data_IF_483845827632
#
_entry.id   IF_483845827632
#
_cell.length_a   1.000
_cell.length_b   1.000
_cell.length_c   1.000
_cell.angle_alpha   90.00
_cell.angle_beta   90.00
_cell.angle_gamma   90.00
#
_symmetry.space_group_name_H-M   'P 1'
#
loop_
_entity.id
_entity.type
_entity.pdbx_description
1 polymer ?
#
# COMPACT_ATOMS: atom_id res chain seq x y z
N UNK A 1 20.84 -25.13 -18.95
CA UNK A 1 20.11 -25.73 -18.37
C UNK A 1 19.29 -24.31 -18.14
N UNK A 2 17.90 -23.76 -18.43
CA UNK A 2 17.25 -22.49 -18.46
C UNK A 2 16.48 -23.28 -16.82
N UNK A 3 16.34 -22.20 -16.00
CA UNK A 3 15.97 -22.64 -14.50
C UNK A 3 14.60 -21.32 -14.88
N UNK A 4 13.47 -21.76 -16.32
CA UNK A 4 12.66 -21.15 -16.28
C UNK A 4 11.06 -21.52 -15.35
N UNK A 5 11.05 -20.29 -14.53
CA UNK A 5 9.79 -20.21 -13.97
C UNK A 5 8.74 -20.69 -14.29
N UNK A 6 7.90 -21.67 -13.66
CA UNK A 6 6.86 -22.25 -14.03
C UNK A 6 5.59 -21.54 -13.78
N UNK A 7 4.37 -21.32 -14.69
CA UNK A 7 2.94 -20.97 -14.71
C UNK A 7 2.44 -21.10 -12.96
N UNK A 8 3.08 -21.92 -11.96
CA UNK A 8 2.72 -22.34 -10.75
C UNK A 8 3.61 -20.77 -9.96
N UNK A 9 5.01 -20.65 -10.42
CA UNK A 9 5.90 -19.68 -10.15
C UNK A 9 4.81 -18.23 -9.79
N UNK A 10 5.00 -18.03 -11.09
CA UNK A 10 3.96 -16.90 -11.70
C UNK A 10 2.47 -16.62 -10.56
N UNK A 11 2.18 -18.09 -10.62
CA UNK A 11 0.68 -17.67 -9.98
C UNK A 11 0.78 -17.42 -8.66
N UNK A 12 1.98 -17.85 -7.76
CA UNK A 12 2.63 -17.80 -6.60
C UNK A 12 2.80 -16.51 -6.26
N UNK A 13 3.81 -15.97 -7.26
CA UNK A 13 4.54 -14.32 -6.61
C UNK A 13 2.86 -13.01 -7.07
N UNK A 14 2.07 -14.10 -7.78
CA UNK A 14 0.99 -12.61 -8.04
C UNK A 14 0.17 -12.54 -6.34
N UNK A 15 0.14 -13.84 -5.90
CA UNK A 15 -0.61 -13.77 -4.46
C UNK A 15 0.16 -13.34 -3.42
N UNK A 16 1.76 -13.03 -3.37
CA UNK A 16 2.56 -12.68 -2.46
C UNK A 16 2.32 -11.23 -2.25
N UNK A 17 2.92 -10.62 -3.88
CA UNK A 17 2.64 -9.23 -3.73
C UNK A 17 1.18 -8.55 -3.35
N UNK A 18 0.01 -9.18 -3.78
CA UNK A 18 -1.34 -8.82 -2.74
C UNK A 18 -1.04 -8.50 -1.39
N UNK A 19 -0.15 -9.56 -0.76
CA UNK A 19 -0.71 -9.72 0.88
C UNK A 19 0.63 -9.06 1.12
N UNK A 20 1.99 -8.16 0.34
CA UNK A 20 2.92 -7.36 0.10
C UNK A 20 2.27 -6.31 0.35
N UNK A 21 1.11 -5.93 -0.60
CA UNK A 21 0.77 -4.51 -0.87
C UNK A 21 -0.06 -4.17 0.63
N UNK A 22 -1.37 -5.52 0.65
CA UNK A 22 -2.10 -5.08 1.90
C UNK A 22 -0.95 -4.48 3.47
N UNK A 23 -0.01 -5.63 3.58
CA UNK A 23 0.44 -5.39 4.75
C UNK A 23 1.39 -4.21 4.85
N UNK A 24 1.69 -3.51 3.82
CA UNK A 24 2.88 -2.14 3.28
C UNK A 24 1.26 -0.98 3.59
N UNK A 25 0.20 -1.49 2.86
CA UNK A 25 -1.48 -0.42 3.50
C UNK A 25 -1.57 -0.25 4.40
N UNK A 26 -1.16 -1.45 5.85
CA UNK A 26 -1.51 -1.49 6.62
C UNK A 26 -0.35 -0.43 7.65
N UNK A 27 0.63 -1.05 7.43
CA UNK A 27 1.93 -0.47 7.76
C UNK A 27 1.57 1.39 7.70
N UNK A 28 1.14 2.11 6.60
CA UNK A 28 0.80 3.21 6.28
C UNK A 28 -0.52 3.80 7.09
N UNK A 29 -1.51 3.22 7.47
CA UNK A 29 -2.97 3.15 8.20
C UNK A 29 -2.72 3.70 9.36
N UNK A 30 -1.48 2.50 10.35
CA UNK A 30 -1.02 2.65 11.42
C UNK A 30 -0.01 4.24 11.29
N UNK A 31 1.00 4.39 10.85
CA UNK A 31 1.49 5.66 10.86
C UNK A 31 0.50 6.84 10.68
N UNK A 32 -0.77 7.29 10.13
CA UNK A 32 -1.76 7.72 9.92
C UNK A 32 -2.55 7.71 11.44
N UNK A 33 -2.72 6.86 11.98
CA UNK A 33 -3.75 6.82 13.38
C UNK A 33 -2.54 6.91 14.38
N UNK A 34 -1.49 7.05 14.26
CA UNK A 34 -0.69 7.73 15.10
C UNK A 34 -0.15 9.41 14.83
N UNK A 35 -0.36 9.82 13.88
CA UNK A 35 -0.54 11.23 13.54
C UNK A 35 -1.73 11.60 13.85
N UNK A 36 -2.53 11.36 13.70
CA UNK A 36 -4.10 11.55 13.96
C UNK A 36 -4.11 11.64 15.53
N UNK A 37 -3.63 10.94 16.58
CA UNK A 37 -3.61 10.67 18.08
C UNK A 37 -2.26 11.39 18.49
N UNK A 38 -1.52 11.88 17.77
CA UNK A 38 -1.12 12.91 18.13
C UNK A 38 -1.01 14.55 18.75
N UNK A 39 -0.38 15.30 19.31
CA UNK A 39 -0.86 16.41 19.87
C UNK A 39 -0.86 17.08 18.85
N UNK A 40 -1.07 19.23 19.01
CA UNK A 40 -1.78 19.93 17.99
C UNK A 40 -3.26 20.38 17.77
N UNK A 41 -3.20 21.22 17.05
CA UNK A 41 -5.05 21.08 16.86
C UNK A 41 -5.33 20.20 16.02
N UNK A 42 -6.38 20.23 15.69
CA UNK A 42 -7.28 19.80 14.50
C UNK A 42 -6.74 19.77 13.12
N UNK A 43 -7.07 21.35 12.78
CA UNK A 43 -6.61 21.32 11.49
C UNK A 43 -4.62 21.44 11.18
N UNK A 44 -3.99 21.10 12.03
CA UNK A 44 -2.77 20.79 12.07
C UNK A 44 -2.42 19.60 11.62
N UNK A 45 -3.57 18.67 12.43
CA UNK A 45 -3.15 17.07 11.62
C UNK A 45 -3.64 16.71 10.40
N UNK A 46 -4.78 17.32 10.27
CA UNK A 46 -5.73 17.41 9.09
C UNK A 46 -4.70 17.54 7.91
N UNK A 47 -4.06 18.84 8.39
CA UNK A 47 -3.26 19.11 6.69
C UNK A 47 -1.87 18.07 6.62
N UNK A 48 -1.63 18.37 7.90
CA UNK A 48 -0.40 17.24 8.01
C UNK A 48 -0.54 15.50 6.94
N UNK A 49 -1.70 15.09 7.67
CA UNK A 49 -2.13 14.03 6.73
C UNK A 49 -2.55 14.09 4.96
N UNK A 50 -3.18 14.99 4.88
CA UNK A 50 -3.08 15.35 3.75
C UNK A 50 -2.00 14.90 2.79
N UNK A 51 -1.01 16.03 2.86
CA UNK A 51 0.26 15.88 2.76
C UNK A 51 0.77 14.67 2.70
N UNK A 52 0.45 13.74 3.67
CA UNK A 52 1.25 12.36 3.69
C UNK A 52 0.73 11.63 2.95
N UNK A 53 -0.45 11.30 2.98
CA UNK A 53 -1.39 10.81 2.05
C UNK A 53 -1.38 11.08 0.38
N UNK A 54 -0.66 12.42 0.14
CA UNK A 54 -0.61 12.72 -1.34
C UNK A 54 0.77 12.27 -1.51
N UNK A 55 1.48 11.84 -0.79
CA UNK A 55 2.79 11.21 -1.02
C UNK A 55 2.79 10.15 -0.94
N UNK A 56 2.14 8.99 -0.34
CA UNK A 56 2.01 7.98 -0.20
C UNK A 56 1.65 7.42 -0.92
N UNK A 57 0.63 8.05 -1.82
CA UNK A 57 -0.16 7.92 -2.95
C UNK A 57 0.77 7.37 -4.06
N UNK A 58 1.67 7.94 -3.97
CA UNK A 58 3.10 7.82 -5.58
C UNK A 58 3.82 6.81 -4.95
N UNK A 59 3.79 6.03 -4.35
CA UNK A 59 4.53 4.76 -3.80
C UNK A 59 4.13 3.87 -4.35
N UNK A 60 5.11 2.73 -5.55
CA UNK A 60 4.40 1.61 -6.04
C UNK A 60 3.75 0.64 -4.89
N UNK A 61 3.72 0.35 -3.92
CA UNK A 61 3.11 -0.32 -2.29
C UNK A 61 1.58 0.07 -2.94
N UNK A 62 1.13 0.97 -3.24
CA UNK A 62 0.20 1.93 -3.20
C UNK A 62 -0.37 1.82 -4.42
N UNK A 63 0.24 2.11 -5.74
CA UNK A 63 0.03 2.38 -7.10
C UNK A 63 -0.17 0.98 -7.78
N UNK A 64 -0.05 -0.22 -7.40
CA UNK A 64 0.00 -1.64 -8.01
C UNK A 64 -1.24 -1.95 -8.34
N UNK A 65 -1.94 -1.49 -8.98
CA UNK A 65 -3.05 -1.66 -9.36
C UNK A 65 -3.52 -2.95 -9.94
N UNK A 66 -3.62 -4.11 -9.49
CA UNK A 66 -3.85 -5.79 -10.37
C UNK A 66 -4.90 -5.10 -11.16
N UNK A 67 -5.14 -5.63 -12.80
CA UNK A 67 -5.84 -5.56 -13.36
C UNK A 67 -6.62 -6.55 -13.49
N UNK A 68 -6.91 -7.37 -12.37
CA UNK A 68 -7.97 -8.25 -12.20
C UNK A 68 -8.70 -8.36 -10.85
N UNK A 69 -8.67 -7.40 -9.85
CA UNK A 69 -9.85 -7.42 -8.59
C UNK A 69 -10.30 -5.80 -8.63
N UNK A 70 -11.06 -5.67 -9.88
CA UNK A 70 -12.28 -4.63 -9.62
C UNK A 70 -13.05 -4.51 -10.87
N UNK A 71 -13.75 -5.64 -10.40
CA UNK A 71 -15.06 -5.43 -11.20
C UNK A 71 -15.83 -4.38 -10.60
N UNK A 72 -16.86 -3.51 -11.60
CA UNK A 72 -17.43 -3.04 -11.14
C UNK A 72 -18.65 -3.42 -9.77
#
# INVERSE_FOLDING_TARGET
MEQGFTEKDWKLFRQKITGWQEAYMDSLNKEYIELLSSGGSPSEKFWELEKRIREDKKSAGVQVRFLGGMGL
#
